data_IF_176577569426
#
_entry.id   IF_176577569426
#
_cell.length_a   1.000
_cell.length_b   1.000
_cell.length_c   1.000
_cell.angle_alpha   90.00
_cell.angle_beta   90.00
_cell.angle_gamma   90.00
#
_symmetry.space_group_name_H-M   'P 1'
#
loop_
_entity.id
_entity.type
_entity.pdbx_description
1 polymer ?
#
# COMPACT_ATOMS: atom_id res chain seq x y z
N UNK A 1 5.47 18.76 89.27
CA UNK A 1 7.38 18.95 88.57
C UNK A 1 7.18 19.33 87.24
N UNK A 2 8.52 20.68 87.19
CA UNK A 2 7.99 21.16 86.13
C UNK A 2 9.39 20.41 85.08
N UNK A 3 9.27 21.09 83.72
CA UNK A 3 10.29 21.56 83.00
C UNK A 3 10.25 22.24 81.55
N UNK A 4 10.27 23.39 81.32
CA UNK A 4 11.72 23.88 80.86
C UNK A 4 11.81 23.15 79.52
N UNK A 5 12.55 23.79 78.12
CA UNK A 5 12.21 25.40 78.02
C UNK A 5 12.94 25.56 76.39
N UNK A 6 12.09 26.49 75.49
CA UNK A 6 13.20 27.35 75.44
C UNK A 6 12.44 28.27 73.87
N UNK A 7 12.54 29.58 73.79
CA UNK A 7 12.48 30.39 72.66
C UNK A 7 13.96 30.65 72.43
N UNK A 8 14.12 31.25 71.32
CA UNK A 8 14.08 32.81 70.45
C UNK A 8 13.61 32.90 69.08
N UNK A 9 13.22 34.06 68.44
CA UNK A 9 13.33 35.32 68.10
C UNK A 9 14.36 35.22 66.53
N UNK A 10 14.29 35.70 65.54
CA UNK A 10 13.31 37.24 65.25
C UNK A 10 13.79 37.74 63.82
N UNK A 11 12.48 38.12 63.22
CA UNK A 11 12.76 39.30 62.16
C UNK A 11 11.25 39.52 61.13
N UNK A 12 10.88 40.49 61.81
CA UNK A 12 10.95 41.98 61.05
C UNK A 12 10.72 41.94 59.70
N UNK A 13 9.47 42.51 59.20
CA UNK A 13 9.40 43.91 58.46
C UNK A 13 8.13 44.49 58.47
N UNK A 14 8.03 45.87 58.71
CA UNK A 14 6.94 46.52 59.03
C UNK A 14 5.89 47.01 57.90
N UNK A 15 4.99 47.35 57.97
CA UNK A 15 4.00 47.96 57.13
C UNK A 15 4.78 49.59 56.48
N UNK A 16 4.43 50.27 55.67
CA UNK A 16 4.33 51.15 54.82
C UNK A 16 3.25 51.34 54.23
N UNK A 17 2.48 52.21 54.21
CA UNK A 17 1.78 53.59 54.03
C UNK A 17 2.26 53.92 52.52
N UNK A 18 0.78 54.13 51.63
CA UNK A 18 0.48 54.41 50.50
C UNK A 18 0.84 56.59 50.92
N UNK A 19 1.45 56.86 50.06
CA UNK A 19 0.88 57.81 49.48
C UNK A 19 0.76 58.22 48.41
N UNK A 20 0.27 59.31 47.00
CA UNK A 20 0.31 60.21 46.25
C UNK A 20 -0.32 59.03 44.43
N UNK A 21 -1.08 59.30 43.83
CA UNK A 21 -1.84 58.98 42.51
C UNK A 21 -1.49 60.50 41.53
N UNK A 22 -0.67 61.22 42.09
CA UNK A 22 -0.96 62.57 40.92
C UNK A 22 0.50 62.30 40.24
N UNK A 23 1.58 61.45 40.67
CA UNK A 23 2.51 61.33 39.09
C UNK A 23 2.96 60.59 38.18
N UNK A 24 1.93 59.62 38.43
CA UNK A 24 1.93 58.73 37.61
C UNK A 24 1.27 59.03 35.83
N UNK A 25 0.51 60.07 36.13
CA UNK A 25 -0.48 60.61 34.64
C UNK A 25 0.83 61.19 33.93
N UNK A 26 1.93 61.80 34.28
CA UNK A 26 2.65 62.78 33.76
C UNK A 26 3.88 61.83 33.19
N UNK A 27 4.26 60.47 33.29
CA UNK A 27 5.26 59.75 32.66
C UNK A 27 4.43 58.75 31.94
N UNK A 28 3.69 58.60 31.88
CA UNK A 28 2.72 57.89 30.73
C UNK A 28 2.55 58.61 29.49
N UNK A 29 2.76 59.83 29.17
CA UNK A 29 2.85 60.73 27.72
C UNK A 29 4.36 60.38 27.14
N UNK A 30 5.11 60.32 27.62
CA UNK A 30 5.95 60.43 26.82
C UNK A 30 7.21 58.96 26.63
N UNK A 31 6.54 57.65 26.59
CA UNK A 31 7.35 56.60 25.72
C UNK A 31 5.63 56.07 24.64
N UNK A 32 5.73 57.07 23.54
CA UNK A 32 5.28 56.31 21.89
C UNK A 32 6.43 56.40 21.32
N UNK A 33 7.53 55.60 21.14
CA UNK A 33 8.65 55.62 20.19
C UNK A 33 7.87 55.57 18.89
N UNK A 34 7.71 56.67 17.83
CA UNK A 34 7.44 56.50 16.61
C UNK A 34 8.42 55.40 15.85
N UNK A 35 7.42 54.58 15.52
CA UNK A 35 8.13 53.30 15.08
C UNK A 35 7.96 53.17 13.72
N UNK A 36 9.05 53.49 12.50
CA UNK A 36 9.06 53.35 11.11
C UNK A 36 7.73 52.91 10.62
N UNK A 37 7.39 53.50 9.13
CA UNK A 37 6.30 52.71 8.63
C UNK A 37 6.71 50.99 8.47
N UNK A 38 6.41 50.53 8.49
CA UNK A 38 6.86 48.80 7.75
C UNK A 38 6.11 49.07 5.82
N UNK A 39 7.27 48.52 5.57
CA UNK A 39 7.25 48.41 3.60
C UNK A 39 5.95 47.62 3.57
N UNK A 40 5.51 48.10 2.43
CA UNK A 40 3.94 48.01 2.36
C UNK A 40 4.19 46.78 1.31
N UNK A 41 2.53 45.75 1.46
CA UNK A 41 3.12 44.25 1.27
C UNK A 41 2.95 44.35 -0.21
N UNK A 42 3.08 45.52 -1.28
CA UNK A 42 2.84 45.64 -2.65
C UNK A 42 4.31 45.72 -3.24
N UNK A 43 5.40 46.07 -2.54
CA UNK A 43 6.69 45.86 -2.83
C UNK A 43 7.20 44.53 -3.02
N UNK A 44 6.22 43.37 -2.15
CA UNK A 44 6.56 41.94 -2.67
C UNK A 44 5.99 41.46 -3.43
N UNK A 45 5.35 41.88 -4.12
CA UNK A 45 4.85 41.31 -5.40
C UNK A 45 5.44 41.64 -6.37
N UNK A 46 6.57 41.55 -6.78
CA UNK A 46 7.66 41.12 -7.95
C UNK A 46 6.94 40.01 -9.16
N UNK A 47 6.46 40.36 -10.58
CA UNK A 47 6.09 39.65 -11.13
C UNK A 47 6.81 38.08 -11.03
N UNK A 48 6.02 36.54 -11.25
CA UNK A 48 6.17 35.22 -10.69
C UNK A 48 7.67 34.87 -12.12
N UNK A 49 8.70 35.19 -11.22
CA UNK A 49 10.15 34.58 -12.02
C UNK A 49 9.54 33.22 -11.69
N UNK A 50 9.46 32.47 -13.07
CA UNK A 50 8.99 31.17 -13.09
C UNK A 50 9.79 29.45 -12.50
N UNK A 51 10.65 29.79 -11.99
CA UNK A 51 11.58 29.29 -10.90
C UNK A 51 11.71 28.83 -9.50
N UNK A 52 11.06 28.92 -8.91
CA UNK A 52 10.95 28.11 -7.96
C UNK A 52 9.78 27.18 -7.22
N UNK A 53 8.80 26.26 -7.89
CA UNK A 53 7.93 25.74 -7.84
C UNK A 53 8.32 24.18 -8.57
N UNK A 54 9.21 24.26 -9.27
CA UNK A 54 9.83 23.46 -10.25
C UNK A 54 10.59 21.80 -9.62
N UNK A 55 11.48 22.32 -8.62
CA UNK A 55 12.22 21.40 -8.13
C UNK A 55 11.63 19.96 -7.47
N UNK A 56 10.56 20.65 -6.63
CA UNK A 56 10.12 19.41 -5.94
C UNK A 56 9.55 18.05 -6.88
N UNK A 57 8.59 18.69 -8.10
CA UNK A 57 7.65 18.17 -8.75
C UNK A 57 8.68 17.08 -10.05
N UNK A 58 9.53 18.33 -10.11
CA UNK A 58 10.69 17.48 -11.22
C UNK A 58 11.70 16.20 -10.39
N UNK A 59 11.98 15.96 -8.87
CA UNK A 59 12.88 15.39 -8.47
C UNK A 59 11.91 13.87 -8.66
N UNK A 60 10.24 14.49 -7.65
CA UNK A 60 9.32 13.08 -8.15
C UNK A 60 9.15 12.28 -9.31
N UNK A 61 8.97 13.19 -10.58
CA UNK A 61 9.04 12.57 -11.78
C UNK A 61 10.26 11.95 -11.90
N UNK A 62 11.31 12.42 -11.51
CA UNK A 62 12.56 11.40 -12.10
C UNK A 62 12.97 10.02 -11.39
N UNK A 63 12.74 10.34 -9.80
CA UNK A 63 12.20 9.12 -9.49
C UNK A 63 11.00 7.93 -9.95
N UNK A 64 10.54 8.36 -10.01
CA UNK A 64 9.20 7.29 -11.17
C UNK A 64 10.08 7.10 -12.15
N UNK A 65 10.81 7.80 -12.58
CA UNK A 65 11.33 7.37 -14.55
C UNK A 65 12.83 6.82 -14.23
N UNK A 66 13.06 6.71 -12.66
CA UNK A 66 14.29 5.80 -12.33
C UNK A 66 13.70 4.29 -11.60
N UNK A 67 12.32 4.15 -11.24
CA UNK A 67 11.54 3.18 -10.58
C UNK A 67 11.05 2.58 -12.17
N UNK A 68 10.71 3.21 -13.42
CA UNK A 68 9.98 2.57 -14.52
C UNK A 68 11.04 1.70 -15.21
N UNK A 69 12.35 2.63 -15.01
CA UNK A 69 13.50 2.01 -15.84
C UNK A 69 14.52 0.75 -15.20
N UNK A 70 14.03 0.94 -13.87
CA UNK A 70 14.84 -0.40 -13.17
C UNK A 70 13.31 -1.73 -13.52
N UNK A 71 12.08 -1.55 -12.94
CA UNK A 71 11.21 -2.78 -13.65
C UNK A 71 11.63 -2.89 -15.17
N UNK A 72 11.70 -1.92 -16.08
CA UNK A 72 11.87 -2.15 -17.71
C UNK A 72 13.17 -3.56 -17.77
N UNK A 73 14.29 -3.15 -16.86
CA UNK A 73 15.51 -3.38 -16.88
C UNK A 73 15.35 -5.01 -16.19
N UNK A 74 14.61 -5.20 -15.46
CA UNK A 74 14.35 -6.78 -14.63
C UNK A 74 13.85 -7.53 -15.68
N UNK A 75 12.67 -7.09 -16.37
CA UNK A 75 11.92 -8.10 -17.26
C UNK A 75 12.80 -7.70 -18.23
N UNK A 76 13.61 -7.17 -19.07
CA UNK A 76 14.22 -7.32 -20.21
C UNK A 76 15.66 -8.30 -19.52
N UNK A 77 16.03 -8.76 -18.79
CA UNK A 77 17.01 -9.87 -18.26
C UNK A 77 18.26 -9.16 -18.18
N UNK A 78 17.81 -7.59 -17.93
CA UNK A 78 19.58 -6.74 -17.72
C UNK A 78 19.74 -6.68 -16.22
N UNK A 79 19.31 -7.70 -15.69
CA UNK A 79 19.69 -7.85 -14.03
C UNK A 79 20.72 -6.99 -12.88
N UNK A 80 22.16 -6.98 -13.67
CA UNK A 80 23.07 -5.79 -13.59
C UNK A 80 22.40 -4.71 -13.23
N UNK A 81 21.69 -3.90 -14.53
CA UNK A 81 21.44 -2.72 -14.31
C UNK A 81 20.29 -2.63 -13.53
N UNK A 82 19.35 -3.17 -13.51
CA UNK A 82 18.37 -2.87 -12.46
C UNK A 82 18.97 -2.99 -11.20
N UNK A 83 20.26 -4.06 -11.29
CA UNK A 83 20.69 -3.75 -9.33
C UNK A 83 21.65 -2.57 -8.74
N UNK A 84 21.67 -1.62 -10.54
CA UNK A 84 22.15 -0.62 -9.78
C UNK A 84 21.16 0.62 -9.03
N UNK A 85 20.21 0.54 -9.43
CA UNK A 85 19.09 1.35 -9.19
C UNK A 85 18.28 0.80 -8.13
N UNK A 86 17.98 -0.38 -7.62
CA UNK A 86 17.29 -1.03 -6.88
C UNK A 86 17.41 -0.83 -5.33
N UNK A 87 18.77 -0.02 -4.70
CA UNK A 87 18.84 0.43 -3.72
C UNK A 87 17.58 2.00 -3.64
N UNK A 88 18.07 3.02 -4.37
CA UNK A 88 17.25 3.81 -4.85
C UNK A 88 16.41 3.52 -4.84
N UNK A 89 15.27 2.75 -5.88
CA UNK A 89 13.96 2.30 -5.77
C UNK A 89 13.12 2.23 -5.14
N UNK A 90 13.95 0.95 -3.91
CA UNK A 90 13.39 0.94 -2.68
C UNK A 90 13.41 1.97 -1.57
N UNK A 91 14.40 2.97 -1.30
CA UNK A 91 13.94 4.20 -0.60
C UNK A 91 12.60 4.85 -1.48
N UNK A 92 12.54 5.20 -2.35
CA UNK A 92 11.28 5.79 -2.97
C UNK A 92 10.30 5.01 -2.81
N UNK A 93 10.12 3.93 -2.29
CA UNK A 93 9.11 2.85 -1.72
C UNK A 93 8.32 3.32 -0.44
N UNK A 94 9.13 4.76 -0.53
CA UNK A 94 8.34 4.83 0.98
C UNK A 94 7.23 6.08 0.93
N UNK A 95 7.31 6.36 -0.58
CA UNK A 95 6.41 7.15 -0.42
C UNK A 95 4.78 6.50 -1.56
N UNK A 96 3.82 6.87 -1.13
CA UNK A 96 2.78 6.02 -1.43
C UNK A 96 2.61 6.18 -2.95
N UNK A 97 2.89 7.04 -3.83
CA UNK A 97 2.47 7.21 -5.13
C UNK A 97 3.56 6.60 -5.90
N UNK A 98 4.99 6.16 -5.44
CA UNK A 98 5.90 5.56 -6.00
C UNK A 98 5.77 3.49 -6.06
N UNK A 99 4.92 3.16 -4.31
CA UNK A 99 4.25 2.00 -4.17
C UNK A 99 3.49 1.45 -5.38
N UNK A 100 2.58 2.68 -5.51
CA UNK A 100 0.84 2.84 -6.51
C UNK A 100 1.36 2.12 -8.11
N UNK A 101 2.49 3.21 -8.34
CA UNK A 101 2.97 3.37 -9.51
C UNK A 101 4.04 2.05 -9.94
N UNK A 102 4.73 1.61 -8.81
CA UNK A 102 5.33 -0.09 -8.91
C UNK A 102 4.58 -0.81 -9.30
N UNK A 103 3.50 -1.04 -8.39
CA UNK A 103 2.19 -2.33 -8.82
C UNK A 103 1.79 -1.97 -9.99
N UNK A 104 1.45 -0.69 -10.20
CA UNK A 104 0.65 -0.48 -11.93
C UNK A 104 2.01 -1.51 -12.94
N UNK A 105 3.24 -0.77 -12.98
CA UNK A 105 4.10 -1.16 -14.07
C UNK A 105 4.03 -2.82 -13.67
N UNK A 106 3.95 -3.14 -12.77
CA UNK A 106 4.52 -4.75 -12.36
C UNK A 106 3.37 -5.29 -13.33
N UNK A 107 2.02 -4.70 -13.41
CA UNK A 107 0.88 -5.44 -13.98
C UNK A 107 0.83 -5.36 -15.36
N UNK A 108 1.53 -4.12 -15.75
CA UNK A 108 1.26 -3.79 -17.42
C UNK A 108 2.49 -4.73 -18.09
N UNK A 109 3.38 -5.20 -17.18
CA UNK A 109 4.66 -6.00 -17.71
C UNK A 109 4.08 -7.80 -17.71
N UNK A 110 3.44 -7.79 -16.18
CA UNK A 110 2.95 -9.34 -16.13
C UNK A 110 1.36 -9.73 -16.45
N UNK A 111 0.44 -8.73 -16.44
CA UNK A 111 -0.66 -8.76 -17.04
C UNK A 111 -1.05 -8.85 -18.38
N UNK A 112 -0.76 -7.31 -18.99
CA UNK A 112 -0.91 -6.63 -20.27
C UNK A 112 -0.02 -7.03 -21.43
N UNK A 113 1.45 -7.46 -20.78
CA UNK A 113 2.24 -8.06 -21.60
C UNK A 113 2.12 -9.56 -21.70
N UNK A 114 2.19 -10.07 -20.87
CA UNK A 114 1.85 -11.38 -20.57
C UNK A 114 3.21 -11.94 -20.08
N UNK A 115 4.15 -10.84 -19.82
CA UNK A 115 5.23 -11.73 -19.52
C UNK A 115 5.16 -12.29 -17.83
N UNK A 116 3.86 -13.14 -17.48
CA UNK A 116 4.29 -13.58 -16.34
C UNK A 116 5.67 -14.87 -15.43
N UNK A 117 5.92 -15.50 -16.50
CA UNK A 117 6.75 -16.75 -16.35
C UNK A 117 8.32 -16.07 -16.26
N UNK A 118 9.10 -15.41 -15.06
CA UNK A 118 10.35 -15.13 -14.75
C UNK A 118 11.35 -15.84 -14.29
N UNK A 119 12.82 -15.74 -14.99
CA UNK A 119 13.56 -16.54 -14.16
C UNK A 119 13.89 -16.35 -12.95
N UNK A 120 14.75 -17.27 -12.20
CA UNK A 120 14.77 -17.23 -10.40
C UNK A 120 15.20 -15.73 -10.27
N UNK A 121 16.19 -15.20 -10.78
CA UNK A 121 16.86 -13.92 -10.37
C UNK A 121 15.76 -12.53 -10.48
N UNK A 122 14.97 -12.57 -11.85
CA UNK A 122 14.26 -11.69 -11.95
C UNK A 122 12.71 -11.69 -10.81
N UNK A 123 12.75 -13.16 -10.81
CA UNK A 123 11.23 -13.02 -9.74
C UNK A 123 11.62 -12.78 -8.22
N UNK A 124 13.03 -13.00 -7.95
CA UNK A 124 13.61 -12.63 -6.33
C UNK A 124 13.48 -10.95 -6.38
N UNK A 125 13.94 -10.01 -7.12
CA UNK A 125 14.03 -8.86 -7.38
C UNK A 125 12.50 -8.35 -7.32
N UNK A 126 11.58 -9.06 -8.60
CA UNK A 126 10.07 -8.49 -8.39
C UNK A 126 9.16 -8.68 -7.01
N UNK A 127 9.43 -9.88 -6.54
CA UNK A 127 9.11 -10.30 -5.17
C UNK A 127 10.05 -9.46 -4.09
N UNK A 128 11.33 -9.06 -4.32
CA UNK A 128 11.51 -8.48 -3.23
C UNK A 128 10.95 -7.08 -3.47
N UNK A 129 10.87 -6.29 -4.46
CA UNK A 129 9.88 -4.90 -4.89
C UNK A 129 8.64 -4.77 -4.40
N UNK A 130 7.62 -6.11 -4.61
CA UNK A 130 6.42 -6.30 -3.94
C UNK A 130 6.55 -6.48 -2.62
N UNK A 131 7.51 -6.79 -2.17
CA UNK A 131 7.49 -7.03 -0.11
C UNK A 131 7.27 -5.99 0.14
N UNK A 132 8.54 -5.01 -0.15
CA UNK A 132 8.55 -3.80 0.18
C UNK A 132 7.50 -2.57 0.18
N UNK A 133 6.71 -2.94 -0.90
CA UNK A 133 5.42 -2.00 -1.15
C UNK A 133 4.66 -2.20 -0.68
N UNK A 134 4.35 -3.79 -0.57
CA UNK A 134 2.93 -4.07 0.95
C UNK A 134 3.35 -3.83 2.06
N UNK A 135 4.81 -3.46 2.54
CA UNK A 135 5.34 -3.54 3.83
C UNK A 135 4.46 -2.22 4.46
N UNK A 136 4.80 -1.20 3.40
CA UNK A 136 4.22 0.02 4.32
C UNK A 136 2.74 0.31 4.13
N UNK A 137 1.64 -0.53 3.55
CA UNK A 137 0.65 -0.21 3.40
C UNK A 137 -0.27 -0.73 4.48
N UNK A 138 0.25 -1.77 5.36
CA UNK A 138 -0.15 -2.20 6.21
C UNK A 138 -0.30 -1.43 7.62
N UNK A 139 0.19 0.04 7.47
CA UNK A 139 0.64 1.51 8.29
C UNK A 139 -0.06 2.38 7.92
N UNK A 140 -1.16 2.41 7.04
CA UNK A 140 -1.93 3.19 6.21
C UNK A 140 -3.46 2.78 6.05
N UNK A 141 -4.63 3.47 6.34
CA UNK A 141 -6.11 3.27 6.44
C UNK A 141 -6.49 2.62 4.47
N UNK A 142 -5.42 2.62 3.77
CA UNK A 142 -5.94 2.46 2.61
C UNK A 142 -5.17 1.50 1.94
N UNK A 143 -5.79 0.29 1.85
CA UNK A 143 -5.10 -0.97 1.18
C UNK A 143 -4.95 -1.16 -0.29
N UNK A 144 -4.91 -0.29 -0.91
CA UNK A 144 -4.88 0.34 -2.19
C UNK A 144 -3.81 -0.67 -3.00
N UNK A 145 -2.92 -0.68 -2.33
CA UNK A 145 -1.34 -1.35 -3.24
C UNK A 145 -1.71 -3.07 -2.42
N UNK A 146 -1.82 -3.37 -1.39
CA UNK A 146 -2.07 -4.70 -1.17
C UNK A 146 -3.51 -5.34 -1.85
N UNK A 147 -4.59 -4.38 -2.87
CA UNK A 147 -5.60 -4.59 -3.61
C UNK A 147 -5.03 -4.81 -4.86
N UNK A 148 -4.10 -3.71 -5.53
CA UNK A 148 -3.77 -3.57 -6.64
C UNK A 148 -2.71 -4.98 -6.98
N UNK A 149 -2.37 -5.85 -6.28
CA UNK A 149 -1.01 -6.75 -5.53
C UNK A 149 -1.77 -7.89 -6.34
N UNK A 150 -3.35 -8.38 -5.67
CA UNK A 150 -3.60 -9.46 -6.49
C UNK A 150 -3.57 -10.44 -7.47
N UNK A 151 -4.02 -9.71 -8.58
CA UNK A 151 -3.73 -10.21 -9.92
C UNK A 151 -2.36 -10.50 -10.56
N UNK A 152 -1.31 -10.24 -9.81
CA UNK A 152 0.26 -10.21 -9.50
C UNK A 152 0.54 -11.73 -9.24
N UNK A 153 -0.33 -11.35 -7.68
CA UNK A 153 0.67 -13.03 -7.24
C UNK A 153 -0.24 -13.80 -7.97
N UNK A 154 -1.24 -14.21 -8.35
CA UNK A 154 -1.85 -15.03 -9.44
C UNK A 154 -1.18 -15.45 -10.28
N UNK A 155 -0.76 -14.77 -11.11
CA UNK A 155 0.28 -14.34 -11.87
C UNK A 155 1.33 -14.62 -12.33
N UNK A 156 2.13 -14.00 -11.47
CA UNK A 156 3.79 -13.88 -11.28
C UNK A 156 4.11 -15.66 -11.02
N UNK A 157 5.23 -16.25 -11.87
CA UNK A 157 5.85 -17.54 -11.72
C UNK A 157 7.26 -17.15 -11.66
N UNK A 158 7.64 -18.05 -11.09
CA UNK A 158 9.11 -18.31 -11.23
C UNK A 158 9.31 -19.75 -11.81
N UNK A 159 10.25 -19.70 -13.39
CA UNK A 159 10.77 -21.00 -13.94
C UNK A 159 11.91 -21.62 -13.13
N UNK A 160 11.46 -22.70 -12.48
CA UNK A 160 13.17 -23.66 -11.85
C UNK A 160 13.40 -24.32 -12.45
N UNK A 161 14.75 -24.59 -12.99
CA UNK A 161 15.22 -25.68 -13.57
C UNK A 161 15.44 -26.72 -12.47
N UNK A 162 14.77 -27.87 -13.05
CA UNK A 162 14.89 -29.19 -12.13
C UNK A 162 15.82 -30.47 -13.30
N UNK A 163 17.19 -30.86 -12.33
CA UNK A 163 18.32 -30.81 -12.27
C UNK A 163 18.03 -32.40 -13.36
N UNK A 164 17.07 -32.86 -12.91
CA UNK A 164 16.62 -34.38 -13.09
C UNK A 164 15.68 -34.94 -13.71
N UNK A 165 14.64 -34.09 -14.13
CA UNK A 165 14.19 -33.86 -15.07
C UNK A 165 13.42 -32.26 -16.60
N UNK A 166 13.45 -32.65 -17.53
CA UNK A 166 12.47 -32.04 -18.29
C UNK A 166 11.91 -30.97 -18.24
N UNK A 167 11.06 -31.43 -17.40
CA UNK A 167 9.91 -30.71 -16.24
C UNK A 167 10.40 -29.48 -15.74
N UNK A 168 9.89 -28.30 -16.33
CA UNK A 168 10.09 -27.37 -15.65
C UNK A 168 8.88 -27.40 -14.59
N UNK A 169 9.16 -26.92 -12.75
CA UNK A 169 8.38 -26.59 -11.76
C UNK A 169 8.41 -25.05 -12.00
N UNK A 170 6.65 -24.52 -12.02
CA UNK A 170 6.43 -23.26 -11.92
C UNK A 170 6.06 -22.90 -10.08
N UNK A 171 7.00 -21.66 -9.26
CA UNK A 171 6.50 -21.48 -8.04
C UNK A 171 5.57 -19.81 -8.55
N UNK A 172 4.49 -19.97 -7.78
CA UNK A 172 3.68 -18.86 -7.89
C UNK A 172 4.55 -17.77 -6.59
N UNK A 173 3.87 -16.68 -7.07
CA UNK A 173 4.46 -15.35 -5.90
C UNK A 173 3.52 -15.48 -4.89
N UNK A 174 2.13 -15.91 -5.29
CA UNK A 174 1.20 -15.92 -3.33
C UNK A 174 2.05 -16.69 -2.90
N UNK A 175 3.17 -17.81 -3.55
CA UNK A 175 3.36 -19.08 -2.62
C UNK A 175 5.09 -18.75 -1.96
N UNK A 176 5.07 -17.57 -1.74
CA UNK A 176 6.06 -16.88 -1.15
C UNK A 176 6.16 -16.74 0.24
N UNK A 177 7.24 -17.08 0.99
CA UNK A 177 7.12 -17.01 2.40
C UNK A 177 6.60 -15.09 2.74
N UNK A 178 7.67 -14.47 2.17
CA UNK A 178 8.03 -13.02 2.44
C UNK A 178 6.78 -12.28 1.30
N UNK A 179 5.72 -12.88 0.72
CA UNK A 179 4.34 -12.58 0.65
C UNK A 179 3.59 -12.30 1.52
N UNK A 180 3.20 -13.71 1.90
CA UNK A 180 2.40 -14.73 2.49
C UNK A 180 2.48 -14.05 4.19
N UNK A 181 3.58 -13.41 4.35
CA UNK A 181 3.73 -12.32 5.72
C UNK A 181 3.16 -11.18 5.76
N UNK A 182 2.46 -10.90 4.84
CA UNK A 182 2.09 -9.12 4.90
C UNK A 182 1.19 -9.22 5.82
N UNK A 183 0.27 -8.20 6.59
CA UNK A 183 -0.27 -8.55 7.18
C UNK A 183 -1.65 -8.15 7.04
N UNK A 184 -1.72 -7.44 5.62
CA UNK A 184 -3.20 -7.34 4.51
C UNK A 184 -4.08 -8.34 4.63
N UNK A 185 -3.14 -9.60 4.53
CA UNK A 185 -4.08 -10.76 4.18
C UNK A 185 -4.57 -11.60 5.32
N UNK A 186 -4.74 -10.95 6.39
CA UNK A 186 -4.70 -11.35 7.77
C UNK A 186 -6.10 -10.87 8.03
N UNK A 187 -6.44 -9.90 7.89
CA UNK A 187 -6.91 -8.65 8.31
C UNK A 187 -8.69 -8.97 7.66
N UNK A 188 -9.57 -9.07 7.74
CA UNK A 188 -10.76 -9.86 7.39
C UNK A 188 -11.54 -8.32 6.68
N UNK A 189 -11.18 -7.13 7.53
CA UNK A 189 -11.51 -5.66 6.63
C UNK A 189 -11.18 -5.39 5.59
N UNK A 190 -9.88 -5.71 5.65
CA UNK A 190 -9.12 -5.67 4.04
C UNK A 190 -10.08 -6.89 3.05
N UNK A 191 -10.83 -7.93 3.34
CA UNK A 191 -10.94 -8.97 1.92
C UNK A 191 -12.40 -8.49 2.03
N UNK A 192 -12.93 -8.11 2.84
CA UNK A 192 -14.19 -7.10 2.43
C UNK A 192 -14.20 -6.01 1.85
N UNK A 193 -13.80 -5.19 1.84
CA UNK A 193 -13.16 -4.16 1.57
C UNK A 193 -12.88 -4.24 0.13
N UNK A 194 -11.64 -5.21 -0.17
CA UNK A 194 -11.24 -5.42 -1.69
C UNK A 194 -12.57 -6.16 -2.21
N UNK A 195 -13.00 -6.78 -1.78
CA UNK A 195 -14.31 -7.49 -2.15
C UNK A 195 -15.48 -6.96 -2.73
N UNK A 196 -15.81 -5.84 -2.05
CA UNK A 196 -16.86 -4.73 -2.08
C UNK A 196 -16.33 -4.14 -3.23
N UNK A 197 -15.06 -3.80 -3.32
CA UNK A 197 -14.74 -2.72 -4.27
C UNK A 197 -14.44 -3.26 -5.97
N UNK A 198 -13.77 -4.50 -5.53
CA UNK A 198 -14.27 -5.70 -6.76
C UNK A 198 -14.90 -6.01 -7.73
N UNK A 199 -16.22 -6.27 -6.90
CA UNK A 199 -17.49 -6.51 -7.24
C UNK A 199 -18.63 -4.75 -8.01
N UNK A 200 -18.03 -3.42 -6.80
CA UNK A 200 -18.45 -2.47 -7.35
C UNK A 200 -17.72 -1.75 -8.61
N UNK A 201 -16.64 -2.39 -9.41
CA UNK A 201 -15.92 -2.08 -10.38
C UNK A 201 -16.43 -2.87 -11.16
N UNK A 202 -17.28 -3.85 -11.00
CA UNK A 202 -17.25 -4.95 -12.38
C UNK A 202 -18.41 -4.45 -12.99
N UNK A 203 -19.30 -4.06 -11.57
CA UNK A 203 -20.96 -3.65 -12.14
C UNK A 203 -20.91 -2.35 -12.56
N UNK A 204 -20.03 -1.58 -12.02
CA UNK A 204 -19.89 0.11 -12.86
C UNK A 204 -19.54 -0.59 -14.05
N UNK A 205 -18.17 -0.95 -14.85
CA UNK A 205 -18.02 -1.58 -16.23
C UNK A 205 -19.18 -1.96 -16.92
N UNK A 206 -19.81 -2.47 -16.10
CA UNK A 206 -21.31 -3.66 -17.18
C UNK A 206 -22.27 -2.13 -17.33
N UNK A 207 -22.57 -2.14 -16.68
CA UNK A 207 -23.68 -0.71 -16.34
C UNK A 207 -22.91 0.38 -16.95
N UNK A 208 -21.96 0.94 -17.18
CA UNK A 208 -21.71 1.81 -17.95
C UNK A 208 -21.26 1.27 -19.32
N UNK A 209 -21.20 0.25 -19.71
CA UNK A 209 -21.46 -0.12 -20.90
C UNK A 209 -22.87 -0.08 -21.56
N UNK A 210 -23.83 -0.06 -20.73
CA UNK A 210 -25.56 -0.24 -20.85
C UNK A 210 -25.77 1.05 -20.71
N UNK A 211 -25.09 1.80 -20.41
CA UNK A 211 -25.43 3.35 -20.00
C UNK A 211 -25.19 4.17 -21.64
N UNK A 212 -24.25 3.09 -22.10
CA UNK A 212 -23.46 3.95 -23.66
C UNK A 212 -24.46 3.67 -24.65
N UNK A 213 -25.14 2.18 -24.78
CA UNK A 213 -25.73 2.02 -25.37
C UNK A 213 -27.10 2.74 -26.05
N UNK A 214 -27.39 2.93 -24.05
CA UNK A 214 -29.00 4.27 -24.34
C UNK A 214 -28.31 5.86 -24.95
N UNK A 215 -27.45 5.74 -24.06
CA UNK A 215 -27.12 7.82 -24.27
C UNK A 215 -25.52 7.60 -24.42
N UNK A 216 -25.18 7.56 -25.48
CA UNK A 216 -23.49 7.66 -25.62
C UNK A 216 -23.27 9.10 -25.12
N UNK A 217 -23.71 9.87 -25.43
CA UNK A 217 -22.93 11.53 -24.89
C UNK A 217 -23.16 12.01 -23.82
N UNK A 218 -23.68 10.64 -22.58
CA UNK A 218 -24.35 11.28 -20.88
C UNK A 218 -22.56 10.98 -20.22
N UNK A 219 -22.17 12.19 -19.92
CA UNK A 219 -20.64 11.70 -19.23
C UNK A 219 -20.93 10.97 -17.52
N UNK A 220 -20.39 9.93 -17.84
CA UNK A 220 -20.37 9.18 -16.28
C UNK A 220 -19.18 9.66 -15.47
N UNK A 221 -19.54 10.15 -14.25
CA UNK A 221 -18.42 10.73 -13.14
C UNK A 221 -18.05 9.62 -12.75
N UNK A 222 -16.47 9.74 -13.22
CA UNK A 222 -15.45 8.69 -12.67
C UNK A 222 -15.30 8.23 -11.09
N UNK A 223 -16.11 8.69 -10.30
CA UNK A 223 -16.44 8.92 -8.73
C UNK A 223 -17.88 8.22 -8.72
N UNK A 224 -18.11 7.78 -9.90
CA UNK A 224 -20.06 7.39 -9.12
C UNK A 224 -19.91 5.80 -8.77
N UNK A 225 -20.78 5.69 -8.00
CA UNK A 225 -20.99 4.05 -7.32
C UNK A 225 -21.84 3.33 -8.23
N UNK A 226 -21.78 2.21 -8.54
CA UNK A 226 -22.80 0.86 -9.22
C UNK A 226 -23.58 1.50 -8.87
N UNK A 227 -24.26 1.85 -7.56
CA UNK A 227 -25.48 2.08 -7.37
C UNK A 227 -26.23 3.85 -7.98
N UNK A 228 -25.26 4.58 -8.47
CA UNK A 228 -25.93 5.47 -8.92
C UNK A 228 -25.79 5.66 -10.43
N UNK A 229 -24.45 4.95 -10.98
CA UNK A 229 -25.33 4.27 -12.22
C UNK A 229 -26.27 3.09 -12.59
N UNK A 230 -26.29 2.00 -11.79
CA UNK A 230 -27.74 1.61 -11.42
C UNK A 230 -28.64 2.49 -11.92
N UNK A 231 -28.92 3.34 -10.91
CA UNK A 231 -30.42 4.29 -10.62
C UNK A 231 -30.53 5.19 -11.60
N UNK A 232 -29.28 5.36 -12.78
CA UNK A 232 -29.66 5.82 -14.10
C UNK A 232 -30.04 5.27 -14.75
N UNK A 233 -29.45 3.82 -14.80
CA UNK A 233 -29.98 2.63 -15.99
C UNK A 233 -31.90 2.95 -15.17
N UNK A 234 -32.24 2.68 -14.14
CA UNK A 234 -33.45 2.39 -13.69
C UNK A 234 -34.53 3.14 -14.01
N UNK A 235 -33.67 4.62 -13.89
CA UNK A 235 -34.64 5.71 -14.22
C UNK A 235 -34.69 5.68 -15.68
N UNK A 236 -34.56 5.01 -16.83
CA UNK A 236 -35.16 4.69 -18.14
C UNK A 236 -35.64 3.52 -18.08
N UNK A 237 -36.16 2.73 -17.04
CA UNK A 237 -37.06 1.47 -16.86
C UNK A 237 -38.03 1.51 -17.51
N UNK A 238 -38.80 2.17 -17.81
CA UNK A 238 -39.90 2.42 -18.06
C UNK A 238 -39.36 1.50 -19.94
N UNK A 239 -38.86 1.63 -20.48
CA UNK A 239 -38.19 1.27 -21.62
C UNK A 239 -37.58 -0.34 -21.27
N UNK A 240 -37.76 -0.96 -19.93
CA UNK A 240 -37.20 -2.15 -20.04
C UNK A 240 -38.37 -3.05 -19.58
N UNK A 241 -38.20 -3.96 -20.32
CA UNK A 241 -39.08 -4.98 -20.23
C UNK A 241 -39.10 -6.27 -19.27
N UNK A 242 -39.83 -6.59 -18.63
CA UNK A 242 -39.87 -7.30 -17.46
C UNK A 242 -38.39 -9.00 -17.75
N UNK A 243 -38.47 -8.97 -19.38
CA UNK A 243 -37.34 -9.67 -19.33
C UNK A 243 -35.55 -9.38 -19.51
N UNK A 244 -35.70 -8.00 -19.61
CA UNK A 244 -34.38 -7.54 -19.47
C UNK A 244 -33.72 -7.19 -18.06
N UNK A 245 -35.51 -7.06 -16.74
CA UNK A 245 -35.13 -6.77 -15.91
C UNK A 245 -34.42 -8.10 -15.30
N UNK A 246 -35.09 -9.37 -15.69
CA UNK A 246 -34.41 -10.57 -14.75
C UNK A 246 -33.19 -10.63 -15.48
N UNK A 247 -32.75 -10.48 -16.63
CA UNK A 247 -31.49 -10.69 -17.39
C UNK A 247 -30.59 -9.98 -16.09
N UNK A 248 -30.81 -8.23 -16.01
CA UNK A 248 -29.91 -7.82 -15.18
C UNK A 248 -29.76 -8.36 -14.04
N UNK A 249 -30.87 -8.23 -13.14
CA UNK A 249 -30.61 -9.40 -11.92
C UNK A 249 -29.85 -10.66 -11.82
N UNK A 250 -30.09 -11.66 -12.85
CA UNK A 250 -29.22 -12.63 -13.30
C UNK A 250 -27.65 -12.50 -13.37
N UNK A 251 -27.39 -10.96 -14.31
CA UNK A 251 -25.58 -10.75 -14.02
C UNK A 251 -25.31 -10.35 -13.11
N UNK A 252 -26.10 -9.79 -11.86
CA UNK A 252 -25.66 -8.95 -10.92
C UNK A 252 -25.46 -10.29 -9.51
N UNK A 253 -26.11 -11.31 -9.56
CA UNK A 253 -25.95 -12.71 -8.75
C UNK A 253 -24.81 -13.16 -9.44
N UNK A 254 -24.64 -13.33 -10.96
CA UNK A 254 -23.64 -14.17 -11.49
C UNK A 254 -21.93 -13.69 -10.98
N UNK A 255 -22.47 -12.00 -11.14
CA UNK A 255 -21.10 -10.97 -11.11
C UNK A 255 -20.65 -11.56 -9.49
N UNK A 256 -21.63 -11.46 -8.60
CA UNK A 256 -21.49 -11.64 -7.10
C UNK A 256 -20.96 -13.06 -6.92
N UNK A 257 -21.55 -14.09 -7.56
CA UNK A 257 -21.23 -15.55 -7.52
C UNK A 257 -19.98 -15.84 -7.76
N UNK A 258 -19.20 -15.18 -8.86
CA UNK A 258 -18.15 -15.65 -9.53
C UNK A 258 -17.09 -14.39 -9.46
N UNK A 259 -16.36 -13.47 -8.68
CA UNK A 259 -16.18 -12.43 -7.13
C UNK A 259 -15.76 -13.35 -6.34
N UNK A 260 -17.00 -13.99 -5.75
CA UNK A 260 -16.89 -15.15 -4.12
C UNK A 260 -16.05 -15.58 -4.42
N UNK A 261 -16.32 -16.95 -5.64
CA UNK A 261 -15.29 -17.63 -6.02
C UNK A 261 -14.02 -17.78 -6.32
N UNK A 262 -13.87 -16.41 -6.96
CA UNK A 262 -12.41 -16.20 -6.81
C UNK A 262 -11.85 -15.85 -5.78
N UNK A 263 -12.45 -14.84 -4.72
CA UNK A 263 -11.93 -14.67 -3.59
C UNK A 263 -11.38 -15.54 -2.82
N UNK A 264 -12.41 -16.80 -2.94
CA UNK A 264 -12.04 -18.09 -1.97
C UNK A 264 -10.79 -18.63 -2.46
N UNK A 265 -9.91 -18.15 -3.54
CA UNK A 265 -8.98 -19.31 -4.43
C UNK A 265 -7.35 -18.42 -3.82
N UNK A 266 -7.94 -17.20 -4.54
CA UNK A 266 -7.25 -16.32 -4.07
C UNK A 266 -6.82 -16.71 -2.09
N UNK A 267 -7.56 -15.74 -1.35
CA UNK A 267 -7.38 -16.39 0.44
C UNK A 267 -7.28 -17.64 0.36
N UNK A 268 -7.60 -19.11 -0.34
CA UNK A 268 -6.87 -19.96 0.16
C UNK A 268 -5.11 -20.43 0.24
N UNK A 269 -5.03 -19.77 -1.50
CA UNK A 269 -3.61 -19.73 -2.23
C UNK A 269 -2.56 -19.33 -0.98
N UNK A 270 -2.92 -17.92 -0.30
CA UNK A 270 -1.80 -16.83 0.39
C UNK A 270 -1.77 -17.25 1.89
N UNK A 271 -3.05 -18.44 2.25
CA UNK A 271 -3.04 -18.88 3.90
C UNK A 271 -2.91 -20.32 3.57
N UNK A 272 -2.19 -20.98 2.54
CA UNK A 272 -1.67 -22.32 2.10
C UNK A 272 0.27 -21.81 3.18
N UNK A 273 0.09 -22.96 3.92
CA UNK A 273 1.47 -22.79 4.47
C UNK A 273 2.46 -23.78 3.38
N UNK A 274 3.99 -23.04 3.38
CA UNK A 274 4.74 -24.26 2.40
C UNK A 274 5.83 -25.52 3.24
N UNK A 275 4.38 -26.06 4.04
CA UNK A 275 5.47 -26.60 4.68
C UNK A 275 6.10 -28.07 3.65
N UNK A 276 5.90 -28.67 2.60
CA UNK A 276 6.29 -29.60 2.12
C UNK A 276 7.61 -29.11 0.99
N UNK A 277 8.18 -27.92 0.98
CA UNK A 277 8.61 -27.06 -0.27
C UNK A 277 10.52 -26.69 0.67
N UNK A 278 10.00 -26.54 2.16
CA UNK A 278 11.68 -26.30 2.27
C UNK A 278 12.31 -27.63 2.91
N UNK A 279 11.86 -28.64 2.58
CA UNK A 279 12.43 -29.95 2.55
C UNK A 279 13.18 -30.54 1.13
N UNK A 280 12.57 -29.75 0.05
CA UNK A 280 13.08 -29.51 -1.12
C UNK A 280 14.52 -28.48 -1.48
N UNK A 281 14.28 -27.73 -0.96
CA UNK A 281 15.02 -26.47 -1.22
C UNK A 281 16.14 -26.37 -0.18
N UNK A 282 16.39 -26.99 0.45
CA UNK A 282 17.38 -27.30 1.78
C UNK A 282 18.45 -28.23 1.49
N UNK A 283 17.97 -28.78 0.24
CA UNK A 283 18.20 -30.16 -0.08
C UNK A 283 20.02 -30.41 -0.68
N UNK A 284 20.77 -29.02 -0.34
CA UNK A 284 21.72 -28.53 -0.67
C UNK A 284 22.99 -27.89 0.43
N UNK A 285 23.48 -29.38 1.06
CA UNK A 285 24.72 -28.94 2.01
C UNK A 285 24.06 -29.54 3.17
N UNK A 286 24.62 -30.54 3.75
CA UNK A 286 24.32 -30.93 5.08
C UNK A 286 25.27 -32.77 5.74
N UNK A 287 26.50 -32.74 5.41
CA UNK A 287 26.99 -33.62 6.00
C UNK A 287 26.37 -34.36 6.90
N UNK A 288 25.77 -35.99 6.59
CA UNK A 288 25.31 -36.55 7.58
C UNK A 288 26.40 -37.45 7.86
N UNK A 289 26.94 -37.62 8.39
CA UNK A 289 28.35 -38.15 9.66
C UNK A 289 27.27 -39.58 9.91
N UNK A 290 27.12 -40.70 9.27
CA UNK A 290 26.65 -41.85 10.36
C UNK A 290 27.21 -41.75 11.49
N UNK A 291 26.31 -42.00 12.59
CA UNK A 291 26.99 -42.64 13.97
C UNK A 291 25.07 -43.20 14.24
N UNK A 292 25.77 -44.18 14.74
CA UNK A 292 24.50 -45.49 15.57
C UNK A 292 24.31 -45.88 15.01
N UNK A 293 24.69 -47.70 14.44
CA UNK A 293 24.26 -48.86 14.46
C UNK A 293 23.87 -49.38 15.60
N UNK A 294 23.02 -49.73 15.97
CA UNK A 294 22.41 -50.78 16.89
C UNK A 294 22.06 -51.81 16.46
N UNK A 295 22.15 -52.56 16.06
CA UNK A 295 21.63 -54.25 15.78
C UNK A 295 19.92 -54.34 16.50
N UNK A 296 18.96 -54.77 16.37
CA UNK A 296 18.09 -55.95 15.53
C UNK A 296 18.60 -57.57 16.69
N UNK A 297 17.56 -57.67 17.47
CA UNK A 297 17.45 -59.09 18.09
C UNK A 297 15.65 -58.80 18.00
N UNK A 298 15.01 -59.13 17.57
CA UNK A 298 14.71 -61.03 17.28
C UNK A 298 13.24 -61.20 18.27
N UNK A 299 12.33 -61.46 17.57
CA UNK A 299 11.49 -62.96 18.51
C UNK A 299 10.45 -62.46 19.08
N UNK A 300 9.13 -61.77 18.51
CA UNK A 300 7.81 -62.27 18.95
C UNK A 300 8.08 -63.67 19.97
N UNK A 301 7.06 -63.37 20.73
CA UNK A 301 6.53 -64.39 21.79
C UNK A 301 5.51 -63.84 22.75
N UNK A 302 4.03 -64.34 22.99
CA UNK A 302 3.42 -63.44 24.52
C UNK A 302 2.19 -62.77 23.86
#
# INVERSE_FOLDING_TARGET
SPAKSSKPSAASTKALEQPSQQQDHQRRRQEFKTVPPGQRLEDLLLPPTQQQFSSSADIHRQKLQILELCVKNVFERRIADAKKSLKAVKRDLAHRSSRLRLVDLLNDMVVARGMSTLDQQQFEIACELLVQALRFDAQHEEWLCALRCLPLLERLRCQLPCQNSTASLELQASMTEEVQACTAWSSEAFWHWAFSRFVQTQLCDYYVGRLAEWKPDEPVDPSATALDIVAKVMQHSEQLSTAELEELKKIEEETVESAAKHFIVILAALRMPLEPAKRRWAGGGGNRRDVGVSELSSTNQG
#
